data_IF_332832607481
#
_entry.id   IF_332832607481
#
_cell.length_a   1.000
_cell.length_b   1.000
_cell.length_c   1.000
_cell.angle_alpha   90.00
_cell.angle_beta   90.00
_cell.angle_gamma   90.00
#
_symmetry.space_group_name_H-M   'P 1'
#
loop_
_entity.id
_entity.type
_entity.pdbx_description
1 polymer ?
#
# COMPACT_ATOMS: atom_id res chain seq x y z
N UNK A 1 -20.99 -4.53 10.91
CA UNK A 1 -20.12 -5.48 10.15
C UNK A 1 -19.57 -5.18 9.09
N UNK A 2 -19.96 -4.83 7.83
CA UNK A 2 -19.31 -4.78 7.02
C UNK A 2 -18.05 -3.64 7.22
N UNK A 3 -17.84 -2.04 8.10
CA UNK A 3 -16.60 -1.53 8.01
C UNK A 3 -15.41 -2.39 8.72
N UNK A 4 -16.26 -2.99 9.53
CA UNK A 4 -14.81 -4.14 10.19
C UNK A 4 -13.97 -4.98 9.72
N UNK A 5 -14.76 -5.55 8.66
CA UNK A 5 -14.36 -6.23 7.78
C UNK A 5 -13.58 -5.51 6.69
N UNK A 6 -13.65 -4.58 6.27
CA UNK A 6 -12.92 -3.19 5.71
C UNK A 6 -11.93 -3.21 5.83
N UNK A 7 -11.91 -2.73 7.72
CA UNK A 7 -10.30 -2.37 8.35
C UNK A 7 -9.43 -3.50 8.32
N UNK A 8 -9.51 -4.72 8.24
CA UNK A 8 -8.85 -5.74 8.42
C UNK A 8 -8.42 -6.23 7.10
N UNK A 9 -8.98 -5.93 5.93
CA UNK A 9 -8.79 -6.17 4.25
C UNK A 9 -7.53 -5.05 4.31
N UNK A 10 -8.04 -3.91 4.88
CA UNK A 10 -6.82 -2.86 4.34
C UNK A 10 -5.76 -3.13 5.15
N UNK A 11 -5.70 -3.51 6.38
CA UNK A 11 -4.30 -3.65 7.15
C UNK A 11 -3.56 -5.38 5.92
N UNK A 12 -4.76 -6.41 5.76
CA UNK A 12 -4.06 -7.07 4.64
C UNK A 12 -3.22 -6.60 3.46
N UNK A 13 -4.11 -5.34 2.87
CA UNK A 13 -3.97 -5.09 1.66
C UNK A 13 -2.30 -4.31 1.77
N UNK A 14 -2.14 -3.40 3.32
CA UNK A 14 -1.00 -2.55 3.41
C UNK A 14 -0.11 -3.98 3.65
N UNK A 15 0.20 -4.96 4.31
CA UNK A 15 1.47 -5.50 4.46
C UNK A 15 1.44 -6.45 3.19
N UNK A 16 0.64 -6.30 2.41
CA UNK A 16 0.79 -7.20 1.06
C UNK A 16 1.67 -5.93 -0.21
N UNK A 17 1.51 -4.86 0.42
CA UNK A 17 1.66 -3.54 -0.50
C UNK A 17 3.18 -3.54 -0.16
N UNK A 18 3.71 -2.96 1.19
CA UNK A 18 4.91 -2.84 2.21
C UNK A 18 5.50 -4.35 1.70
N UNK A 19 5.42 -5.48 1.62
CA UNK A 19 6.20 -6.36 1.21
C UNK A 19 6.48 -6.44 -0.11
N UNK A 20 5.81 -6.08 -1.12
CA UNK A 20 6.31 -5.51 -2.75
C UNK A 20 6.94 -4.58 -2.82
N UNK A 21 6.46 -3.24 -2.28
CA UNK A 21 7.80 -2.72 -2.24
C UNK A 21 9.31 -3.28 -1.94
N UNK A 22 9.15 -4.04 -0.09
CA UNK A 22 10.40 -4.18 -0.27
C UNK A 22 11.18 -5.42 -0.89
N UNK A 23 10.56 -6.07 -1.90
CA UNK A 23 11.13 -6.73 -2.26
C UNK A 23 11.45 -6.53 -4.38
N UNK A 24 10.75 -5.58 -4.58
CA UNK A 24 11.03 -4.88 -5.20
C UNK A 24 12.17 -3.66 -5.10
N UNK A 25 12.62 -3.51 -4.05
CA UNK A 25 13.28 -2.47 -3.57
C UNK A 25 13.05 -1.25 -3.80
N UNK A 26 13.08 -0.04 -2.66
CA UNK A 26 12.69 1.58 -2.80
C UNK A 26 12.95 1.88 -3.56
N UNK A 27 14.39 1.64 -4.48
CA UNK A 27 15.08 2.23 -5.90
C UNK A 27 14.42 2.19 -6.84
N UNK A 28 13.91 0.96 -6.93
CA UNK A 28 13.11 0.76 -8.17
C UNK A 28 11.54 1.25 -8.47
N UNK A 29 11.32 0.62 -6.77
CA UNK A 29 9.60 1.55 -6.84
C UNK A 29 9.34 2.73 -7.20
N UNK A 30 10.60 3.67 -6.75
CA UNK A 30 10.51 5.01 -6.57
C UNK A 30 10.50 5.54 -8.46
N UNK A 31 11.55 4.69 -8.93
CA UNK A 31 11.87 5.08 -10.61
C UNK A 31 10.79 4.77 -10.89
N UNK A 32 9.99 3.42 -11.05
CA UNK A 32 8.49 3.17 -11.34
C UNK A 32 7.69 4.46 -11.76
N UNK A 33 7.61 4.87 -10.38
CA UNK A 33 6.61 5.33 -9.82
C UNK A 33 6.55 7.12 -10.30
N UNK A 34 8.11 7.32 -11.01
CA UNK A 34 8.21 8.70 -10.89
C UNK A 34 8.59 9.80 -9.85
N UNK A 35 8.90 9.13 -8.88
CA UNK A 35 9.08 10.08 -7.45
C UNK A 35 10.50 10.02 -7.21
N UNK A 36 11.42 10.99 -6.45
CA UNK A 36 12.39 10.84 -5.54
C UNK A 36 12.14 9.58 -4.37
N UNK A 37 12.87 8.63 -3.98
CA UNK A 37 13.77 7.97 -3.08
C UNK A 37 13.01 8.37 -1.63
N UNK A 38 13.40 9.21 -1.85
CA UNK A 38 12.78 10.13 -0.06
C UNK A 38 11.41 9.79 0.35
N UNK A 39 10.64 10.60 -1.05
CA UNK A 39 8.95 10.00 -1.10
C UNK A 39 8.93 9.17 -0.57
N UNK A 40 9.57 7.89 -1.44
CA UNK A 40 9.11 6.46 -0.70
C UNK A 40 8.81 6.01 0.67
N UNK A 41 9.44 6.77 1.62
CA UNK A 41 9.88 6.19 2.64
C UNK A 41 8.53 7.24 3.35
N UNK A 42 8.47 8.11 2.79
CA UNK A 42 6.76 8.98 3.65
C UNK A 42 5.71 8.37 3.53
N UNK A 43 5.66 7.89 2.09
CA UNK A 43 4.43 7.08 1.81
C UNK A 43 4.04 5.82 2.46
N UNK A 44 5.33 5.32 2.33
CA UNK A 44 4.81 4.12 3.73
C UNK A 44 3.92 4.42 4.74
N UNK A 45 4.06 5.82 5.53
CA UNK A 45 3.50 6.25 6.90
C UNK A 45 2.19 6.95 6.15
N UNK A 46 2.30 7.95 5.31
CA UNK A 46 1.22 8.74 4.53
C UNK A 46 0.22 8.62 4.23
N UNK A 47 0.82 7.52 2.56
CA UNK A 47 -0.34 7.07 1.36
C UNK A 47 -0.56 5.91 1.71
N UNK A 48 0.30 4.99 1.76
CA UNK A 48 0.44 3.25 1.98
C UNK A 48 -1.04 2.99 2.77
N UNK A 49 -1.43 3.06 3.96
CA UNK A 49 -2.76 3.11 4.66
C UNK A 49 -3.86 3.59 3.97
N UNK A 50 -4.06 5.19 3.71
CA UNK A 50 -5.06 5.71 2.62
C UNK A 50 -5.21 4.70 1.60
N UNK A 51 -4.38 4.22 0.61
CA UNK A 51 -4.22 3.16 -0.74
C UNK A 51 -5.13 1.75 -0.52
N UNK A 52 -4.58 1.29 1.09
CA UNK A 52 -4.75 0.24 1.07
C UNK A 52 -6.38 0.00 1.90
N UNK A 53 -6.88 1.39 2.36
CA UNK A 53 -8.43 1.25 2.78
C UNK A 53 -9.18 1.44 1.47
N UNK A 54 -8.54 2.75 0.96
CA UNK A 54 -9.03 2.93 -0.31
C UNK A 54 -9.43 1.11 -1.67
N UNK A 55 -8.14 0.14 -1.30
CA UNK A 55 -8.41 -0.76 -2.41
C UNK A 55 -9.60 -1.77 -1.35
N UNK A 56 -9.21 -1.85 -0.10
CA UNK A 56 -10.35 -2.62 0.61
C UNK A 56 -11.76 -1.92 0.16
N UNK A 57 -12.37 -1.19 -0.07
CA UNK A 57 -13.52 -0.63 0.10
C UNK A 57 -13.70 -0.55 -1.32
N UNK A 58 -13.06 -0.51 -2.31
CA UNK A 58 -13.40 -0.83 -3.63
C UNK A 58 -13.54 -2.50 -4.32
N UNK A 59 -13.14 -3.37 -3.19
CA UNK A 59 -12.99 -4.73 -3.41
C UNK A 59 -11.84 -5.05 -3.99
N UNK A 60 -10.53 -4.37 -4.11
CA UNK A 60 -9.65 -4.74 -5.31
C UNK A 60 -8.69 -5.73 -4.80
N UNK A 61 -8.93 -6.82 -5.47
CA UNK A 61 -8.19 -8.05 -5.43
C UNK A 61 -6.68 -8.04 -5.17
N UNK A 62 -6.23 -8.23 -4.15
CA UNK A 62 -4.94 -7.86 -3.96
C UNK A 62 -4.90 -9.43 -3.71
N UNK A 63 -4.16 -9.94 -5.15
CA UNK A 63 -4.05 -11.58 -5.50
C UNK A 63 -2.61 -11.66 -5.01
#
# INVERSE_FOLDING_TARGET
MVRANKRNEALRIESALLNKIAMLGTEKTAEAVGVDKSQISRWKRDWIPKFSMLLAVLEWGVV
#
